data_IF_204063962744
#
_entry.id   IF_204063962744
#
_cell.length_a   1.000
_cell.length_b   1.000
_cell.length_c   1.000
_cell.angle_alpha   90.00
_cell.angle_beta   90.00
_cell.angle_gamma   90.00
#
_symmetry.space_group_name_H-M   'P 1'
#
loop_
_entity.id
_entity.type
_entity.pdbx_description
1 polymer ?
#
# COMPACT_ATOMS: atom_id res chain seq x y z
N UNK A 1 20.56 22.00 26.10
CA UNK A 1 21.08 20.90 26.52
C UNK A 1 19.51 19.94 25.99
N UNK A 2 18.98 19.61 24.86
CA UNK A 2 19.81 18.28 24.04
C UNK A 2 19.76 17.17 24.66
N UNK A 3 18.97 16.44 24.02
CA UNK A 3 18.46 15.09 24.41
C UNK A 3 17.39 14.32 23.43
N UNK A 4 17.91 14.18 22.32
CA UNK A 4 16.93 13.36 21.20
C UNK A 4 16.74 12.02 21.67
N UNK A 5 15.70 11.62 21.77
CA UNK A 5 15.40 10.13 21.73
C UNK A 5 15.37 9.73 20.20
N UNK A 6 16.71 9.44 19.87
CA UNK A 6 16.91 8.47 18.83
C UNK A 6 16.88 7.40 18.95
N UNK A 7 15.49 6.62 19.60
CA UNK A 7 15.47 4.99 19.64
C UNK A 7 15.09 3.94 18.54
N UNK A 8 16.49 4.23 17.43
CA UNK A 8 16.55 3.25 16.56
C UNK A 8 17.02 2.03 17.01
N UNK A 9 15.93 1.38 17.27
CA UNK A 9 16.20 -0.16 18.18
C UNK A 9 16.86 -1.16 16.69
N UNK A 10 17.78 -1.41 17.07
CA UNK A 10 19.09 -2.30 16.59
C UNK A 10 17.77 -3.17 15.84
N UNK A 11 18.61 -3.44 14.50
CA UNK A 11 17.86 -4.89 14.20
C UNK A 11 17.36 -5.95 14.41
N UNK A 12 16.29 -6.64 14.56
CA UNK A 12 16.03 -7.87 15.05
C UNK A 12 17.21 -8.74 14.50
N UNK A 13 17.57 -10.08 15.23
CA UNK A 13 18.37 -11.02 14.52
C UNK A 13 17.89 -11.53 13.23
N UNK A 14 16.35 -11.69 13.39
CA UNK A 14 15.93 -12.45 12.21
C UNK A 14 15.74 -10.97 10.85
N UNK A 15 16.20 -9.69 11.30
CA UNK A 15 15.56 -8.64 9.97
C UNK A 15 17.24 -8.87 9.32
N UNK A 16 18.14 -9.03 10.14
CA UNK A 16 19.73 -8.96 9.78
C UNK A 16 19.70 -10.75 8.48
N UNK A 17 19.01 -11.54 9.25
CA UNK A 17 19.23 -12.83 8.33
C UNK A 17 18.33 -12.88 6.85
N UNK A 18 17.32 -11.85 6.90
CA UNK A 18 16.60 -12.00 5.82
C UNK A 18 17.59 -10.69 5.29
N UNK A 19 17.55 -9.30 5.21
CA UNK A 19 18.88 -8.96 4.27
C UNK A 19 20.08 -9.80 4.00
N UNK A 20 20.59 -10.85 4.44
CA UNK A 20 21.43 -11.86 3.96
C UNK A 20 20.77 -12.70 2.84
N UNK A 21 19.62 -12.82 2.95
CA UNK A 21 18.93 -13.67 2.03
C UNK A 21 18.78 -13.09 0.47
N UNK A 22 19.05 -12.29 0.25
CA UNK A 22 18.84 -11.22 -0.88
C UNK A 22 19.75 -11.30 -1.52
N UNK A 23 19.16 -12.09 -2.90
CA UNK A 23 20.28 -12.59 -3.59
C UNK A 23 20.00 -11.22 -5.33
N UNK A 24 21.31 -10.71 -5.09
CA UNK A 24 21.49 -9.86 -5.92
C UNK A 24 21.17 -9.84 -7.08
N UNK A 25 22.17 -11.04 -7.84
CA UNK A 25 22.07 -11.80 -9.02
C UNK A 25 20.79 -12.33 -9.19
N UNK A 26 19.98 -12.60 -8.34
CA UNK A 26 18.70 -13.23 -9.17
C UNK A 26 17.29 -12.41 -9.14
N UNK A 27 18.07 -10.77 -8.15
CA UNK A 27 17.29 -9.83 -8.27
C UNK A 27 17.16 -9.34 -9.66
N UNK A 28 18.65 -9.15 -10.10
CA UNK A 28 19.03 -8.81 -11.40
C UNK A 28 18.65 -9.28 -12.89
N UNK A 29 18.60 -10.58 -12.50
CA UNK A 29 17.83 -11.69 -13.84
C UNK A 29 16.37 -11.16 -13.66
N UNK A 30 15.54 -11.03 -12.37
CA UNK A 30 14.15 -10.83 -12.63
C UNK A 30 13.87 -9.44 -13.30
N UNK A 31 14.69 -8.54 -12.62
CA UNK A 31 14.59 -7.05 -13.39
C UNK A 31 14.55 -7.43 -15.06
N UNK A 32 15.40 -8.20 -15.12
CA UNK A 32 15.67 -7.93 -16.67
C UNK A 32 14.72 -8.70 -17.64
N UNK A 33 13.89 -9.67 -16.93
CA UNK A 33 12.67 -10.72 -17.33
C UNK A 33 11.79 -9.57 -17.26
N UNK A 34 11.49 -8.66 -16.46
CA UNK A 34 10.57 -7.98 -16.43
C UNK A 34 10.52 -6.48 -17.16
N UNK A 35 11.75 -6.13 -17.70
CA UNK A 35 11.83 -5.59 -18.66
C UNK A 35 11.45 -5.82 -20.54
N UNK A 36 11.41 -6.88 -20.71
CA UNK A 36 10.82 -6.87 -21.88
C UNK A 36 9.01 -6.95 -21.49
N UNK A 37 8.90 -5.96 -22.05
CA UNK A 37 7.10 -5.86 -21.98
C UNK A 37 6.28 -6.60 -23.14
N UNK A 38 6.72 -7.21 -23.88
CA UNK A 38 6.19 -8.30 -24.65
C UNK A 38 5.56 -9.54 -23.92
N UNK A 39 7.24 -10.24 -22.94
CA UNK A 39 7.05 -11.31 -22.34
C UNK A 39 6.25 -10.91 -21.17
N UNK A 40 6.11 -9.82 -20.66
CA UNK A 40 5.55 -9.54 -19.50
C UNK A 40 3.67 -9.43 -19.76
N UNK A 41 3.31 -8.56 -20.93
CA UNK A 41 2.42 -8.53 -21.45
C UNK A 41 1.44 -9.70 -22.25
N UNK A 42 2.18 -10.66 -22.22
CA UNK A 42 1.75 -12.39 -23.09
C UNK A 42 1.70 -13.06 -21.64
N UNK A 43 1.90 -12.56 -20.49
CA UNK A 43 2.63 -13.95 -19.48
C UNK A 43 3.66 -15.08 -19.48
N UNK A 44 4.22 -14.68 -20.27
CA UNK A 44 5.47 -15.79 -20.68
C UNK A 44 6.27 -15.20 -19.98
N UNK A 45 6.35 -15.33 -19.07
CA UNK A 45 7.41 -15.24 -18.12
C UNK A 45 8.21 -16.50 -17.33
N UNK A 46 9.72 -16.67 -17.55
CA UNK A 46 10.40 -18.00 -16.83
C UNK A 46 9.43 -18.26 -15.61
N UNK A 47 8.72 -19.51 -15.88
CA UNK A 47 8.02 -20.43 -14.61
C UNK A 47 8.72 -20.43 -13.15
N UNK A 48 10.36 -20.33 -13.35
CA UNK A 48 10.95 -19.84 -12.20
C UNK A 48 10.51 -18.55 -11.48
N UNK A 49 10.39 -17.53 -12.20
CA UNK A 49 9.44 -16.39 -11.35
C UNK A 49 8.67 -16.41 -10.74
N UNK A 50 7.77 -16.90 -11.18
CA UNK A 50 6.39 -17.27 -9.97
C UNK A 50 6.70 -18.59 -9.36
N UNK A 51 7.40 -19.35 -9.42
CA UNK A 51 7.62 -20.83 -8.52
C UNK A 51 8.66 -19.55 -7.15
N UNK A 52 9.75 -19.26 -7.61
CA UNK A 52 10.38 -18.35 -6.29
C UNK A 52 9.87 -17.32 -5.99
N UNK A 53 9.08 -16.37 -6.33
CA UNK A 53 8.89 -15.21 -6.03
C UNK A 53 7.29 -15.45 -4.54
N UNK A 54 6.64 -16.69 -5.01
CA UNK A 54 5.73 -17.51 -4.29
C UNK A 54 6.22 -18.02 -3.47
N UNK A 55 7.47 -18.94 -3.31
CA UNK A 55 8.12 -19.83 -2.15
C UNK A 55 8.75 -19.02 -1.59
N UNK A 56 9.68 -18.45 -2.34
CA UNK A 56 11.08 -17.88 -1.61
C UNK A 56 10.77 -16.50 -1.50
N UNK A 57 10.16 -15.18 -1.23
CA UNK A 57 10.60 -13.63 -1.63
C UNK A 57 11.16 -13.53 -0.97
N UNK A 58 12.08 -13.72 0.32
CA UNK A 58 12.84 -13.11 0.19
C UNK A 58 14.31 -13.46 -0.11
N UNK A 59 14.01 -14.33 -0.89
CA UNK A 59 15.36 -14.25 -2.29
C UNK A 59 15.78 -13.11 -3.15
N UNK A 60 14.69 -12.14 -2.80
CA UNK A 60 14.32 -11.06 -4.04
C UNK A 60 14.24 -9.38 -3.42
N UNK A 61 14.63 -8.31 -3.45
CA UNK A 61 14.86 -7.22 -3.27
C UNK A 61 13.29 -6.89 -2.99
N UNK A 62 13.22 -6.02 -2.20
CA UNK A 62 11.63 -5.79 -1.49
C UNK A 62 11.45 -4.90 -3.07
N UNK A 63 12.00 -4.08 -3.90
CA UNK A 63 11.69 -3.43 -5.34
C UNK A 63 11.56 -4.43 -5.89
N UNK A 64 12.12 -5.53 -6.18
CA UNK A 64 12.01 -6.65 -7.43
C UNK A 64 10.64 -7.47 -7.09
N UNK A 65 10.62 -6.95 -6.14
CA UNK A 65 8.87 -8.21 -5.95
C UNK A 65 8.33 -7.43 -6.41
N UNK A 66 8.27 -5.99 -5.95
CA UNK A 66 7.01 -4.79 -5.97
C UNK A 66 6.79 -5.00 -7.49
N UNK A 67 8.04 -4.54 -8.44
CA UNK A 67 8.04 -4.77 -9.88
C UNK A 67 6.98 -5.96 -10.94
N UNK A 68 7.60 -7.47 -10.01
CA UNK A 68 6.81 -8.07 -10.06
C UNK A 68 5.67 -8.24 -9.86
N UNK A 69 5.06 -7.62 -9.54
CA UNK A 69 3.50 -7.34 -8.38
C UNK A 69 3.23 -6.99 -9.30
N UNK A 70 3.49 -5.64 -9.64
CA UNK A 70 2.84 -4.40 -10.79
C UNK A 70 2.85 -5.17 -12.21
N UNK A 71 3.72 -5.75 -12.36
CA UNK A 71 3.93 -6.02 -13.67
C UNK A 71 3.04 -7.53 -14.08
N UNK A 72 2.42 -8.68 -13.08
CA UNK A 72 1.80 -9.98 -13.51
C UNK A 72 0.12 -9.56 -12.87
N UNK A 73 0.12 -8.43 -11.68
CA UNK A 73 -1.15 -8.93 -10.86
C UNK A 73 -2.62 -8.23 -11.50
N UNK A 74 -2.02 -7.40 -12.20
CA UNK A 74 -3.35 -6.76 -13.17
C UNK A 74 -3.74 -6.44 -14.36
N UNK A 75 -3.43 -7.55 -14.72
CA UNK A 75 -4.19 -7.39 -16.17
C UNK A 75 -2.80 -6.81 -17.42
N UNK A 76 -3.18 -6.81 -18.61
CA UNK A 76 -2.12 -6.61 -19.29
C UNK A 76 -2.17 -5.26 -19.91
N UNK A 77 -3.04 -4.37 -19.85
CA UNK A 77 -3.05 -2.84 -20.02
C UNK A 77 -2.23 -2.05 -19.20
N UNK A 78 -2.51 -2.55 -17.66
CA UNK A 78 -1.96 -2.23 -16.33
C UNK A 78 -0.10 -2.55 -16.43
N UNK A 79 0.37 -3.94 -17.18
CA UNK A 79 1.59 -4.13 -17.42
C UNK A 79 2.45 -3.85 -18.13
N UNK A 80 1.94 -3.10 -19.15
CA UNK A 80 1.77 -2.25 -20.23
C UNK A 80 2.26 -0.75 -19.75
N UNK A 81 1.11 -0.67 -19.38
CA UNK A 81 1.28 0.95 -19.02
C UNK A 81 2.72 1.57 -17.65
N UNK A 82 2.69 0.18 -16.87
CA UNK A 82 3.41 0.34 -16.09
C UNK A 82 4.87 -0.06 -16.49
N UNK A 83 5.29 -1.01 -17.76
CA UNK A 83 6.37 -1.10 -18.32
C UNK A 83 6.74 -0.05 -19.20
N UNK A 84 6.12 0.92 -19.61
CA UNK A 84 6.42 2.03 -20.16
C UNK A 84 6.43 3.22 -19.48
N UNK A 85 6.07 3.26 -18.34
CA UNK A 85 6.51 4.34 -17.30
C UNK A 85 7.49 3.93 -16.45
N UNK A 86 8.35 2.74 -16.31
CA UNK A 86 9.77 2.98 -16.37
C UNK A 86 10.60 3.32 -17.79
N UNK A 87 10.00 3.26 -18.61
CA UNK A 87 11.02 3.89 -19.76
C UNK A 87 10.85 5.51 -19.85
N UNK A 88 9.98 5.91 -19.85
CA UNK A 88 9.02 7.11 -19.68
C UNK A 88 10.18 7.82 -18.39
N UNK A 89 10.15 7.49 -17.18
CA UNK A 89 10.75 8.15 -16.38
C UNK A 89 11.94 8.33 -16.44
N UNK A 90 13.11 7.48 -17.00
CA UNK A 90 14.03 7.77 -17.34
C UNK A 90 14.68 8.66 -18.71
N UNK A 91 13.32 8.49 -19.62
CA UNK A 91 13.44 9.63 -20.77
C UNK A 91 13.44 10.88 -19.89
N UNK A 92 12.17 11.09 -18.91
CA UNK A 92 11.64 12.21 -18.38
C UNK A 92 13.32 12.99 -17.48
N UNK A 93 13.80 11.89 -16.67
CA UNK A 93 15.32 12.32 -16.05
C UNK A 93 16.19 12.79 -16.95
N UNK A 94 16.21 12.49 -17.95
CA UNK A 94 17.39 12.92 -19.34
C UNK A 94 16.75 14.53 -19.27
N UNK A 95 15.06 14.81 -19.23
CA UNK A 95 14.79 16.56 -19.23
C UNK A 95 14.85 16.87 -18.36
N UNK A 96 15.30 16.69 -17.20
CA UNK A 96 14.56 16.83 -15.52
C UNK A 96 15.24 18.71 -15.53
N UNK A 97 16.32 18.96 -16.21
CA UNK A 97 16.62 20.19 -16.13
C UNK A 97 16.03 21.17 -17.12
N UNK A 98 15.59 21.10 -18.37
CA UNK A 98 15.09 21.24 -19.27
C UNK A 98 13.35 21.87 -18.58
N UNK A 99 13.07 20.79 -17.90
CA UNK A 99 11.82 20.59 -17.18
C UNK A 99 11.85 21.98 -16.00
N UNK A 100 12.99 21.78 -15.02
CA UNK A 100 12.79 22.74 -14.12
C UNK A 100 13.37 23.98 -14.21
N UNK A 101 14.29 24.34 -15.57
CA UNK A 101 13.87 25.68 -16.18
C UNK A 101 12.17 26.24 -16.57
N UNK A 102 11.73 25.93 -17.12
CA UNK A 102 10.35 25.99 -17.87
C UNK A 102 9.70 25.71 -16.60
N UNK A 103 9.55 25.62 -15.42
CA UNK A 103 8.41 25.13 -13.88
C UNK A 103 9.12 26.62 -13.35
N UNK A 104 10.44 27.02 -13.30
CA UNK A 104 10.97 28.38 -12.74
C UNK A 104 10.45 29.51 -13.64
N UNK A 105 10.36 29.67 -15.12
CA UNK A 105 9.73 30.80 -16.28
C UNK A 105 8.05 30.41 -15.47
N UNK A 106 7.40 29.41 -16.00
CA UNK A 106 6.05 29.44 -15.63
C UNK A 106 5.37 30.22 -14.16
N UNK A 107 6.45 30.12 -13.07
CA UNK A 107 6.37 30.88 -11.79
C UNK A 107 6.45 32.13 -11.93
N UNK A 108 7.37 32.54 -12.65
CA UNK A 108 7.87 33.97 -12.82
C UNK A 108 7.00 34.59 -13.85
N UNK A 109 6.41 34.26 -14.63
CA UNK A 109 5.24 34.27 -15.21
C UNK A 109 3.67 34.62 -14.75
N UNK A 110 3.46 33.62 -13.63
CA UNK A 110 2.44 33.62 -12.76
C UNK A 110 2.50 34.81 -11.84
N UNK A 111 3.78 34.84 -11.47
CA UNK A 111 4.00 35.73 -10.33
C UNK A 111 3.79 37.35 -11.03
N UNK A 112 4.49 37.52 -11.88
CA UNK A 112 4.56 38.87 -13.25
C UNK A 112 3.19 38.96 -13.67
N UNK A 113 2.15 37.76 -13.75
CA UNK A 113 0.88 38.34 -14.27
C UNK A 113 1.01 38.45 -15.72
N UNK A 114 2.00 38.10 -16.33
CA UNK A 114 1.66 37.85 -17.95
C UNK A 114 1.70 36.49 -18.27
N UNK A 115 0.44 36.87 -19.07
CA UNK A 115 -0.95 35.77 -19.89
C UNK A 115 0.24 35.74 -20.71
N UNK A 116 0.75 36.01 -21.74
CA UNK A 116 1.79 35.86 -23.12
C UNK A 116 3.01 34.81 -22.71
N UNK A 117 3.90 35.34 -21.99
CA UNK A 117 4.66 34.08 -21.26
C UNK A 117 4.51 33.09 -20.42
N UNK A 118 3.16 33.19 -19.85
CA UNK A 118 2.90 31.60 -19.39
C UNK A 118 2.17 30.86 -20.39
N UNK A 119 1.65 31.21 -21.34
CA UNK A 119 0.82 30.83 -22.59
C UNK A 119 2.34 30.12 -23.08
N UNK A 120 3.20 30.80 -23.40
CA UNK A 120 4.69 30.47 -24.27
C UNK A 120 5.13 29.03 -23.82
N UNK A 121 5.21 29.62 -22.47
CA UNK A 121 5.88 28.31 -21.51
C UNK A 121 4.89 27.15 -21.66
N UNK A 122 3.70 26.91 -21.13
CA UNK A 122 2.70 26.18 -21.44
C UNK A 122 3.09 25.24 -22.54
N UNK A 123 3.07 26.16 -23.72
CA UNK A 123 3.35 25.32 -24.95
C UNK A 123 4.46 24.52 -25.24
N UNK A 124 5.79 25.44 -24.36
CA UNK A 124 7.25 24.52 -24.39
C UNK A 124 7.16 22.93 -23.75
N UNK A 125 6.29 23.34 -22.12
CA UNK A 125 6.34 22.17 -21.53
C UNK A 125 5.38 21.26 -22.13
N UNK A 126 4.40 21.37 -23.31
CA UNK A 126 3.71 20.35 -23.87
C UNK A 126 4.85 19.50 -24.44
N UNK A 127 5.25 20.72 -25.52
CA UNK A 127 6.65 19.98 -26.29
C UNK A 127 7.63 18.73 -25.88
N UNK A 128 7.82 18.99 -24.82
CA UNK A 128 8.80 18.61 -23.87
C UNK A 128 7.88 17.12 -23.27
N UNK A 129 7.42 17.12 -23.10
CA UNK A 129 6.45 16.07 -22.63
C UNK A 129 5.69 15.17 -23.44
N UNK A 130 5.34 15.79 -25.35
CA UNK A 130 5.62 14.94 -26.51
C UNK A 130 6.35 13.90 -26.93
N UNK A 131 7.75 14.71 -26.48
CA UNK A 131 9.11 14.10 -27.13
C UNK A 131 9.07 12.99 -25.97
N UNK A 132 8.80 13.31 -24.85
CA UNK A 132 9.19 12.21 -23.59
C UNK A 132 7.71 11.08 -23.49
N UNK A 133 6.93 11.41 -24.07
CA UNK A 133 5.75 10.58 -24.78
C UNK A 133 5.59 9.89 -25.76
N UNK A 134 6.51 10.02 -26.88
CA UNK A 134 6.62 9.26 -28.37
C UNK A 134 6.40 8.01 -28.48
N UNK A 135 7.32 7.38 -27.72
CA UNK A 135 7.51 6.02 -27.75
C UNK A 135 6.53 4.93 -27.12
N UNK A 136 5.41 6.07 -26.69
CA UNK A 136 4.40 5.24 -25.50
C UNK A 136 3.27 4.87 -26.62
N UNK A 137 2.84 3.65 -26.92
CA UNK A 137 1.67 2.45 -26.86
C UNK A 137 0.48 2.72 -26.74
N UNK A 138 0.18 3.84 -26.21
CA UNK A 138 -1.14 4.28 -25.82
C UNK A 138 -1.03 4.70 -24.40
N UNK A 139 -2.21 4.98 -23.63
CA UNK A 139 -2.74 5.47 -22.27
C UNK A 139 -3.37 4.52 -21.90
N UNK A 140 -3.61 4.53 -21.05
CA UNK A 140 -4.51 3.74 -19.37
C UNK A 140 -5.37 4.17 -19.48
N UNK A 141 -6.92 3.92 -20.09
CA UNK A 141 -8.46 4.26 -19.99
C UNK A 141 -8.33 4.66 -18.26
N UNK A 142 -9.06 6.08 -17.94
CA UNK A 142 -9.58 6.38 -17.18
C UNK A 142 -10.52 6.50 -16.97
N UNK A 143 -11.63 6.29 -16.04
CA UNK A 143 -12.83 6.73 -15.83
C UNK A 143 -13.14 7.52 -14.59
N UNK A 144 -13.65 8.70 -14.90
CA UNK A 144 -14.10 10.07 -13.98
C UNK A 144 -15.04 9.56 -12.98
N UNK A 145 -15.05 9.77 -11.82
CA UNK A 145 -16.06 9.43 -11.04
C UNK A 145 -16.74 11.09 -10.45
N UNK A 146 -17.33 11.20 -10.53
CA UNK A 146 -18.09 12.39 -9.33
C UNK A 146 -18.45 12.29 -8.13
N UNK A 147 -18.12 12.85 -7.30
CA UNK A 147 -18.05 12.05 -5.58
C UNK A 147 -18.63 14.03 -4.66
N UNK A 148 -19.69 13.61 -4.36
CA UNK A 148 -20.24 15.03 -3.32
C UNK A 148 -19.35 14.57 -1.76
N UNK A 149 -18.96 15.83 -1.29
CA UNK A 149 -18.42 15.77 0.38
C UNK A 149 -19.04 15.67 0.89
N UNK A 150 -20.29 15.84 1.29
CA UNK A 150 -21.44 15.81 2.21
C UNK A 150 -22.04 14.61 2.53
N UNK A 151 -21.56 13.77 1.51
CA UNK A 151 -22.16 12.21 1.63
C UNK A 151 -21.16 11.11 1.16
N UNK A 152 -19.62 11.55 1.54
CA UNK A 152 -18.69 10.86 1.04
C UNK A 152 -18.72 9.38 1.27
N UNK A 153 -18.54 8.63 2.52
CA UNK A 153 -18.73 7.56 2.90
C UNK A 153 -19.63 6.36 2.34
N UNK A 154 -21.19 6.94 1.84
CA UNK A 154 -22.04 6.43 1.02
C UNK A 154 -21.86 5.97 -0.09
N UNK A 155 -21.19 7.43 -0.68
CA UNK A 155 -21.13 7.66 -2.23
C UNK A 155 -19.33 6.81 -2.17
N UNK A 156 -18.55 6.32 -1.52
CA UNK A 156 -17.17 6.13 -2.00
C UNK A 156 -17.82 4.30 -1.82
N UNK A 157 -18.83 4.06 -0.98
CA UNK A 157 -19.52 2.28 -1.12
C UNK A 157 -19.64 2.61 -2.21
N UNK A 158 -20.66 3.25 -3.00
CA UNK A 158 -21.26 3.06 -4.21
C UNK A 158 -20.27 3.19 -5.41
N UNK A 159 -19.62 3.78 -5.10
CA UNK A 159 -18.60 3.83 -6.12
C UNK A 159 -17.37 2.89 -6.43
N UNK A 160 -16.84 2.01 -5.07
CA UNK A 160 -15.81 0.84 -5.01
C UNK A 160 -16.58 0.01 -5.24
N UNK A 161 -18.29 -0.24 -4.81
CA UNK A 161 -18.60 -1.19 -5.59
C UNK A 161 -19.03 -1.59 -6.97
N UNK A 162 -19.12 -0.06 -8.01
CA UNK A 162 -18.85 -0.12 -9.40
C UNK A 162 -17.83 -0.24 -10.14
N UNK A 163 -16.57 0.16 -8.93
CA UNK A 163 -15.33 0.02 -9.82
C UNK A 163 -14.57 -1.56 -9.81
N UNK A 164 -15.40 -1.80 -8.84
CA UNK A 164 -14.70 -2.92 -8.01
C UNK A 164 -13.86 -3.98 -9.19
N UNK A 165 -14.81 -4.44 -10.26
CA UNK A 165 -14.34 -5.56 -11.39
C UNK A 165 -13.85 -4.21 -13.02
N UNK A 166 -13.67 -3.20 -12.62
CA UNK A 166 -13.44 -2.17 -13.72
C UNK A 166 -12.04 -2.26 -13.86
N UNK A 167 -11.11 -2.47 -15.28
CA UNK A 167 -9.71 -2.58 -15.97
C UNK A 167 -9.25 -1.33 -15.65
N UNK A 168 -9.92 0.05 -15.77
CA UNK A 168 -9.46 1.59 -15.82
C UNK A 168 -9.35 2.19 -14.80
N UNK A 169 -8.50 2.86 -14.85
CA UNK A 169 -7.83 3.54 -13.73
C UNK A 169 -8.81 4.53 -13.21
N UNK A 170 -9.42 4.91 -11.97
CA UNK A 170 -10.25 5.58 -11.69
C UNK A 170 -9.47 7.11 -11.44
N UNK A 171 -10.18 8.24 -11.57
CA UNK A 171 -9.91 9.51 -11.20
C UNK A 171 -11.50 10.42 -10.25
N UNK A 172 -10.68 10.53 -10.09
CA UNK A 172 -12.49 11.59 -8.92
C UNK A 172 -12.36 12.73 -8.93
N UNK A 173 -13.58 13.05 -9.25
CA UNK A 173 -13.37 14.95 -8.88
C UNK A 173 -14.33 14.94 -7.88
N UNK A 174 -14.35 16.14 -7.33
CA UNK A 174 -15.52 16.66 -5.83
C UNK A 174 -16.39 17.56 -6.85
N UNK A 175 -17.58 17.26 -6.59
CA UNK A 175 -18.92 18.00 -7.08
C UNK A 175 -18.68 19.67 -6.44
N UNK A 176 -18.85 20.43 -7.53
CA UNK A 176 -18.28 21.83 -7.45
C UNK A 176 -16.90 22.04 -7.51
N UNK A 177 -15.77 21.51 -7.60
CA UNK A 177 -14.34 21.99 -7.86
C UNK A 177 -13.82 21.67 -9.22
N UNK A 178 -13.03 22.17 -9.24
CA UNK A 178 -12.38 22.36 -10.57
C UNK A 178 -11.09 21.74 -10.55
N UNK A 179 -11.07 20.90 -9.13
CA UNK A 179 -9.81 20.02 -9.23
C UNK A 179 -9.97 18.75 -9.88
N UNK A 180 -8.38 18.23 -10.72
CA UNK A 180 -8.24 16.92 -11.74
C UNK A 180 -6.70 16.48 -11.28
N UNK A 181 -6.79 15.09 -11.40
CA UNK A 181 -5.79 14.37 -11.72
C UNK A 181 -5.45 13.95 -10.23
N UNK A 182 -3.77 12.83 -9.93
CA UNK A 182 -3.58 11.98 -8.80
C UNK A 182 -3.83 12.45 -7.03
N UNK A 183 -3.25 13.97 -7.26
CA UNK A 183 -3.78 14.76 -5.92
C UNK A 183 -5.19 14.41 -5.33
N UNK A 184 -5.87 14.79 -6.54
CA UNK A 184 -7.28 14.88 -5.83
C UNK A 184 -7.91 13.89 -6.03
N UNK A 185 -7.65 12.87 -6.64
CA UNK A 185 -7.98 11.40 -6.14
C UNK A 185 -7.28 10.67 -5.01
N UNK A 186 -6.07 10.74 -4.56
CA UNK A 186 -5.28 10.49 -3.42
C UNK A 186 -6.04 11.50 -2.34
N UNK A 187 -6.73 12.49 -2.31
CA UNK A 187 -7.23 13.76 -1.50
C UNK A 187 -8.62 12.46 -1.36
N UNK A 188 -9.19 11.85 -2.18
CA UNK A 188 -10.66 11.16 -1.80
C UNK A 188 -10.18 10.15 -0.77
N UNK A 189 -8.93 9.28 -1.71
CA UNK A 189 -8.64 8.16 -0.75
C UNK A 189 -8.66 8.37 1.12
N UNK A 190 -8.22 9.56 0.82
CA UNK A 190 -7.66 10.00 2.91
C UNK A 190 -8.68 10.70 2.91
N UNK A 191 -9.65 11.60 2.26
CA UNK A 191 -10.83 11.88 3.37
C UNK A 191 -11.90 11.08 3.41
N UNK A 192 -12.23 9.20 2.73
CA UNK A 192 -12.65 8.14 3.06
C UNK A 192 -11.93 7.66 4.42
N UNK A 193 -10.62 7.62 4.14
CA UNK A 193 -9.99 7.05 5.39
C UNK A 193 -10.38 8.12 6.60
N UNK A 194 -10.50 9.10 6.60
CA UNK A 194 -10.83 9.82 7.81
C UNK A 194 -12.54 9.72 8.51
N UNK A 195 -13.03 9.35 7.13
CA UNK A 195 -14.68 9.55 8.03
C UNK A 195 -14.46 7.90 7.89
N UNK A 196 -14.06 7.03 8.23
CA UNK A 196 -13.77 5.62 8.95
C UNK A 196 -13.43 6.00 9.70
N UNK A 197 -12.56 6.81 10.69
CA UNK A 197 -11.92 7.01 12.13
C UNK A 197 -12.67 7.79 12.84
N UNK A 198 -13.81 8.28 12.09
CA UNK A 198 -15.30 9.80 12.96
C UNK A 198 -15.54 8.75 13.72
N UNK A 199 -15.81 9.20 15.32
CA UNK A 199 -16.78 8.82 16.13
C UNK A 199 -18.35 8.65 15.50
N UNK A 200 -18.41 9.07 15.23
CA UNK A 200 -20.18 9.23 14.74
C UNK A 200 -20.38 7.95 13.97
N UNK A 201 -19.49 7.48 12.89
CA UNK A 201 -19.61 5.95 12.10
C UNK A 201 -19.09 5.09 12.86
N UNK A 202 -18.24 4.91 13.91
CA UNK A 202 -17.57 3.70 15.22
C UNK A 202 -19.24 3.65 15.68
N UNK A 203 -20.12 4.58 16.07
CA UNK A 203 -21.19 4.76 16.97
C UNK A 203 -22.26 3.91 16.38
N UNK A 204 -22.53 4.26 14.94
CA UNK A 204 -23.61 3.79 13.88
C UNK A 204 -23.07 2.22 13.58
N UNK A 205 -21.79 1.67 13.27
CA UNK A 205 -21.24 0.92 13.16
C UNK A 205 -19.99 0.31 13.87
N UNK A 206 -19.88 -0.12 14.91
CA UNK A 206 -18.90 0.04 15.45
C UNK A 206 -17.82 -1.18 14.96
N UNK A 207 -16.78 -1.09 13.97
CA UNK A 207 -15.56 -1.30 13.49
C UNK A 207 -14.68 -1.84 13.91
N UNK A 208 -13.71 -0.74 15.05
CA UNK A 208 -12.48 -0.74 15.53
C UNK A 208 -12.71 -1.18 17.14
N UNK A 209 -11.61 -1.72 18.02
CA UNK A 209 -11.50 -1.43 19.18
C UNK A 209 -11.09 0.00 19.53
N UNK A 210 -11.98 0.94 19.85
CA UNK A 210 -11.82 2.16 20.22
C UNK A 210 -11.87 2.06 22.13
N UNK A 211 -10.74 2.54 22.52
CA UNK A 211 -10.64 3.00 23.79
C UNK A 211 -12.02 4.19 24.33
N UNK A 212 -12.65 3.61 25.16
CA UNK A 212 -13.96 4.73 25.56
C UNK A 212 -14.15 6.09 26.15
N UNK A 213 -12.30 6.33 26.59
CA UNK A 213 -11.82 7.53 27.24
C UNK A 213 -11.38 8.56 26.03
N UNK A 214 -12.30 9.23 25.49
CA UNK A 214 -11.47 10.05 24.83
C UNK A 214 -12.15 10.02 23.25
N UNK A 215 -13.59 10.97 22.99
CA UNK A 215 -13.34 11.00 21.17
C UNK A 215 -12.79 12.36 21.81
N UNK A 216 -11.33 12.32 20.94
CA UNK A 216 -10.96 13.82 20.30
C UNK A 216 -11.89 14.61 19.99
N UNK A 217 -11.67 15.61 20.45
CA UNK A 217 -12.42 17.31 20.36
C UNK A 217 -12.63 17.40 18.87
N UNK A 218 -11.97 16.98 17.90
CA UNK A 218 -12.05 16.94 16.22
C UNK A 218 -13.16 15.64 16.10
N UNK A 219 -13.50 14.68 16.96
CA UNK A 219 -14.90 13.87 16.47
C UNK A 219 -13.74 12.67 15.96
N UNK A 220 -12.78 12.08 15.97
CA UNK A 220 -11.93 10.67 15.53
C UNK A 220 -12.50 9.82 16.71
N UNK A 221 -12.14 8.78 16.63
CA UNK A 221 -11.78 7.90 17.35
C UNK A 221 -10.41 7.91 18.19
N UNK A 222 -10.44 7.73 19.33
CA UNK A 222 -8.89 7.40 20.02
C UNK A 222 -8.59 5.77 19.94
N UNK A 223 -7.19 5.60 19.49
CA UNK A 223 -6.38 4.44 19.43
C UNK A 223 -5.09 4.35 19.94
N UNK A 224 -4.32 3.68 20.24
CA UNK A 224 -3.08 3.82 20.88
C UNK A 224 -1.99 3.23 19.66
N UNK A 225 -2.40 4.31 18.32
CA UNK A 225 -1.33 4.03 17.15
C UNK A 225 -1.88 2.95 16.17
N UNK A 226 -2.74 1.81 16.37
CA UNK A 226 -2.93 0.86 15.37
C UNK A 226 -4.99 0.32 15.79
N UNK A 227 -5.39 0.11 14.55
CA UNK A 227 -6.79 0.00 14.22
C UNK A 227 -6.45 -1.63 14.79
N UNK A 228 -7.27 -2.23 15.37
CA UNK A 228 -7.83 -3.39 14.94
C UNK A 228 -9.36 -3.44 15.11
N UNK A 229 -9.60 -4.79 14.27
CA UNK A 229 -11.14 -5.22 14.37
C UNK A 229 -11.85 -5.17 15.57
N UNK A 230 -13.34 -5.08 15.46
CA UNK A 230 -13.89 -5.24 16.82
C UNK A 230 -14.41 -6.13 16.85
N UNK A 231 -14.32 -7.82 17.95
CA UNK A 231 -14.67 -8.73 18.12
C UNK A 231 -16.36 -8.42 17.89
N UNK A 232 -17.27 -9.12 17.13
CA UNK A 232 -18.64 -9.09 17.28
C UNK A 232 -19.21 -10.06 18.47
N UNK A 233 -19.97 -9.64 19.36
CA UNK A 233 -20.46 -10.68 20.10
C UNK A 233 -21.22 -11.71 19.06
N UNK A 234 -20.89 -13.36 19.60
CA UNK A 234 -22.03 -14.46 19.09
C UNK A 234 -23.56 -14.21 18.86
N UNK A 235 -23.93 -13.14 20.48
CA UNK A 235 -25.57 -13.09 20.16
C UNK A 235 -25.67 -11.64 19.21
N UNK A 236 -24.53 -10.93 18.21
CA UNK A 236 -25.00 -10.01 17.58
C UNK A 236 -25.90 -10.32 16.32
N UNK A 237 -26.94 -9.08 16.04
CA UNK A 237 -28.86 -9.09 15.30
C UNK A 237 -27.62 -9.28 14.15
N UNK A 238 -28.14 -10.22 13.35
CA UNK A 238 -27.68 -10.87 11.71
C UNK A 238 -27.58 -9.41 10.85
N UNK A 239 -28.61 -8.40 11.11
CA UNK A 239 -28.75 -6.97 10.42
C UNK A 239 -26.95 -6.56 11.06
N UNK A 240 -26.39 -6.09 12.01
CA UNK A 240 -25.26 -6.21 12.16
C UNK A 240 -24.21 -6.76 11.53
N UNK A 241 -24.41 -7.89 11.88
CA UNK A 241 -22.83 -9.21 10.95
C UNK A 241 -23.17 -8.68 9.48
N UNK A 242 -24.34 -8.20 8.91
CA UNK A 242 -24.39 -8.48 7.50
C UNK A 242 -23.82 -6.90 7.31
N UNK A 243 -23.96 -5.89 7.93
CA UNK A 243 -23.60 -4.46 8.07
C UNK A 243 -21.95 -4.40 7.96
N UNK A 244 -21.42 -5.19 9.11
CA UNK A 244 -19.92 -4.96 9.35
C UNK A 244 -19.47 -6.00 8.30
N UNK A 245 -19.70 -7.06 7.77
CA UNK A 245 -18.93 -7.73 6.62
C UNK A 245 -19.31 -6.91 5.11
N UNK A 246 -20.22 -5.86 5.27
CA UNK A 246 -20.76 -5.11 4.07
C UNK A 246 -19.21 -4.40 4.09
N UNK A 247 -19.30 -3.28 5.68
CA UNK A 247 -18.20 -2.32 5.61
C UNK A 247 -16.52 -3.36 5.19
N UNK A 248 -16.26 -4.34 5.78
CA UNK A 248 -15.14 -4.89 5.64
C UNK A 248 -14.78 -5.00 3.81
N UNK A 249 -15.55 -5.53 3.15
CA UNK A 249 -15.90 -6.06 1.83
C UNK A 249 -15.54 -4.63 0.93
N UNK A 250 -16.02 -3.40 1.19
CA UNK A 250 -15.73 -2.04 1.07
C UNK A 250 -14.45 -1.27 1.49
N UNK A 251 -14.21 -1.73 2.68
CA UNK A 251 -12.45 -1.69 2.85
C UNK A 251 -11.96 -2.43 2.10
N UNK A 252 -11.86 -3.69 1.76
CA UNK A 252 -10.78 -4.47 1.01
C UNK A 252 -11.09 -4.04 -0.77
N UNK A 253 -12.18 -3.65 -1.15
CA UNK A 253 -12.32 -2.96 -2.36
C UNK A 253 -11.34 -1.53 -2.56
N UNK A 254 -11.73 -0.80 -1.23
CA UNK A 254 -10.65 0.36 -1.39
C UNK A 254 -9.42 0.42 -1.48
N UNK A 255 -9.23 -0.17 -0.70
CA UNK A 255 -7.56 -0.85 -0.57
C UNK A 255 -7.02 -1.75 -1.70
N UNK A 256 -7.67 -2.75 -2.17
CA UNK A 256 -7.43 -3.09 -3.55
C UNK A 256 -7.60 -1.90 -4.48
N UNK A 257 -8.34 -1.25 -4.95
CA UNK A 257 -8.66 -0.10 -5.99
C UNK A 257 -7.50 0.68 -5.49
N UNK A 258 -6.96 1.36 -4.50
CA UNK A 258 -5.75 2.40 -4.07
C UNK A 258 -4.20 0.99 -4.51
N UNK A 259 -4.56 0.49 -3.74
CA UNK A 259 -2.78 -0.23 -4.10
C UNK A 259 -2.95 -0.89 -6.17
N UNK A 260 -4.09 -0.53 -6.21
CA UNK A 260 -3.49 -1.26 -7.88
C UNK A 260 -3.62 0.25 -9.07
N UNK A 261 -4.25 1.16 -8.06
CA UNK A 261 -3.94 2.66 -9.01
C UNK A 261 -2.82 3.50 -8.46
N UNK A 262 -1.87 2.73 -7.83
CA UNK A 262 -1.22 3.27 -6.94
C UNK A 262 -1.30 4.57 -5.63
N UNK A 263 -1.99 4.14 -5.10
CA UNK A 263 -2.50 5.37 -4.02
C UNK A 263 -2.65 4.43 -3.10
N UNK A 264 -2.96 5.92 -1.69
CA UNK A 264 -2.62 4.65 -0.54
C UNK A 264 -4.54 4.99 0.24
N UNK A 265 -4.53 4.40 0.76
CA UNK A 265 -5.40 4.40 1.75
C UNK A 265 -4.73 4.33 3.39
N UNK A 266 -4.95 6.04 4.13
CA UNK A 266 -3.98 5.82 4.95
C UNK A 266 -4.62 6.00 6.59
N UNK A 267 -5.12 4.07 6.32
CA UNK A 267 -5.61 4.25 7.40
C UNK A 267 -4.95 3.04 8.71
N UNK A 268 -4.45 3.57 9.69
CA UNK A 268 -3.25 2.84 10.90
C UNK A 268 -3.66 1.30 10.96
N UNK A 269 -4.17 0.39 10.05
CA UNK A 269 -4.34 -0.96 10.25
C UNK A 269 -3.08 -1.68 11.42
N UNK A 270 -3.32 -2.90 11.95
CA UNK A 270 -2.54 -3.07 12.68
C UNK A 270 -1.83 -3.65 11.70
N UNK A 271 -0.40 -4.32 12.19
CA UNK A 271 0.21 -5.14 11.29
C UNK A 271 0.21 -6.41 11.44
N UNK A 272 -0.80 -7.17 12.61
CA UNK A 272 -0.67 -8.07 12.81
C UNK A 272 -2.03 -8.70 12.95
N UNK A 273 -3.08 -7.19 12.48
CA UNK A 273 -4.36 -7.75 11.51
C UNK A 273 -4.13 -7.79 9.89
N UNK A 274 -3.38 -7.30 9.45
CA UNK A 274 -2.74 -7.45 8.21
C UNK A 274 -2.21 -8.98 7.86
N UNK A 275 -1.38 -9.07 8.73
CA UNK A 275 -0.44 -10.64 8.62
C UNK A 275 -1.53 -11.51 8.64
N UNK A 276 -2.91 -11.34 9.70
CA UNK A 276 -3.56 -12.46 9.58
C UNK A 276 -4.86 -12.98 8.23
N UNK A 277 -4.87 -11.50 7.99
CA UNK A 277 -5.64 -11.37 6.85
C UNK A 277 -4.68 -12.14 5.29
N UNK A 278 -3.79 -12.29 5.03
CA UNK A 278 -2.90 -12.78 4.82
C UNK A 278 -2.94 -14.35 4.16
N UNK A 279 -3.31 -14.81 5.67
CA UNK A 279 -3.94 -15.84 5.71
C UNK A 279 -2.88 -16.26 6.75
N UNK A 280 -1.58 -15.79 7.49
CA UNK A 280 -0.65 -16.29 8.39
C UNK A 280 -0.79 -16.07 9.93
N UNK A 281 -0.20 -16.86 10.42
CA UNK A 281 -0.75 -17.23 12.35
C UNK A 281 0.76 -16.15 12.70
N UNK A 282 0.02 -15.24 14.04
CA UNK A 282 0.30 -15.30 14.88
C UNK A 282 1.55 -16.00 15.64
N UNK A 283 2.51 -15.55 15.97
CA UNK A 283 3.44 -16.18 16.94
C UNK A 283 3.50 -15.54 18.39
N UNK A 284 4.04 -15.88 19.39
CA UNK A 284 4.02 -14.98 20.64
C UNK A 284 4.95 -13.90 20.37
N UNK A 285 5.28 -13.48 19.38
CA UNK A 285 6.25 -11.76 19.63
C UNK A 285 5.29 -11.05 18.89
N UNK A 286 3.95 -11.44 18.87
CA UNK A 286 3.09 -10.47 18.53
C UNK A 286 2.59 -10.48 19.63
N UNK A 287 3.13 -10.76 20.92
CA UNK A 287 1.92 -10.20 22.12
C UNK A 287 2.89 -8.81 22.73
N UNK A 288 2.20 -7.37 22.81
CA UNK A 288 2.76 -6.37 23.91
C UNK A 288 4.08 -6.61 24.63
N UNK A 289 4.78 -6.01 24.63
CA UNK A 289 5.87 -5.60 25.59
C UNK A 289 5.56 -6.02 26.80
N UNK A 290 6.36 -6.56 28.01
CA UNK A 290 6.16 -6.04 29.55
C UNK A 290 6.12 -4.88 29.81
N UNK A 291 4.73 -4.30 30.27
CA UNK A 291 4.20 -2.58 30.42
C UNK A 291 4.17 -1.93 29.35
N UNK A 292 4.06 -2.50 27.87
CA UNK A 292 3.08 -1.38 27.41
C UNK A 292 1.62 -1.07 27.55
N UNK A 293 0.87 -2.53 27.54
CA UNK A 293 -0.54 -1.97 28.26
C UNK A 293 -1.16 -2.18 29.34
N UNK A 294 -0.08 -1.67 30.64
CA UNK A 294 -0.51 -1.55 31.74
C UNK A 294 -1.08 -2.80 32.51
N UNK A 295 -1.65 -3.50 32.16
CA UNK A 295 -2.67 -5.07 32.46
C UNK A 295 -1.85 -6.36 32.43
N UNK A 296 -2.91 -7.62 32.12
CA UNK A 296 -3.00 -8.71 32.49
C UNK A 296 -2.20 -9.39 30.84
N UNK A 297 -2.60 -8.49 29.98
CA UNK A 297 -1.97 -9.00 28.88
C UNK A 297 -0.31 -9.01 29.01
N UNK A 298 0.64 -8.09 29.72
CA UNK A 298 1.97 -7.90 30.21
C UNK A 298 2.46 -9.19 30.66
N UNK A 299 1.54 -9.81 31.32
CA UNK A 299 1.72 -10.63 32.19
C UNK A 299 1.84 -12.25 31.33
N UNK A 300 1.08 -12.04 30.50
CA UNK A 300 0.72 -13.15 29.77
C UNK A 300 2.30 -13.29 28.50
N UNK A 301 2.47 -12.07 28.42
CA UNK A 301 3.82 -11.95 27.21
C UNK A 301 4.76 -12.49 27.75
N UNK A 302 5.23 -13.00 29.12
CA UNK A 302 6.12 -13.46 30.08
C UNK A 302 5.77 -14.93 30.46
N UNK A 303 4.56 -15.38 30.57
CA UNK A 303 4.32 -16.87 30.34
C UNK A 303 4.44 -17.34 28.89
N UNK A 304 4.22 -16.38 27.43
CA UNK A 304 4.05 -16.81 26.29
C UNK A 304 5.88 -16.80 25.81
N UNK A 305 7.02 -16.09 26.48
CA UNK A 305 8.11 -16.51 26.31
C UNK A 305 8.51 -17.70 26.76
N UNK A 306 8.15 -18.10 27.99
CA UNK A 306 8.59 -19.31 28.74
C UNK A 306 7.92 -20.73 27.62
N UNK A 307 7.09 -20.19 27.64
CA UNK A 307 6.10 -21.23 26.57
C UNK A 307 6.83 -21.48 24.86
N UNK A 308 7.08 -20.15 24.83
CA UNK A 308 7.78 -20.24 23.66
C UNK A 308 9.07 -21.29 23.33
N UNK A 309 9.97 -20.60 24.47
CA UNK A 309 10.79 -21.67 25.08
C UNK A 309 10.90 -23.64 24.43
N UNK A 310 9.85 -23.55 25.40
CA UNK A 310 9.38 -24.99 25.83
C UNK A 310 8.87 -25.27 24.81
N UNK A 311 8.18 -24.84 23.79
CA UNK A 311 7.83 -25.29 22.66
C UNK A 311 8.73 -25.34 21.57
N UNK A 312 9.99 -24.43 21.48
CA UNK A 312 11.51 -24.71 20.64
C UNK A 312 12.21 -25.74 20.90
N UNK A 313 12.26 -25.54 22.43
CA UNK A 313 13.11 -26.95 23.24
C UNK A 313 11.98 -28.53 22.75
N UNK A 314 10.71 -28.24 22.67
CA UNK A 314 10.28 -29.32 22.23
C UNK A 314 10.04 -30.05 21.07
N UNK A 315 10.85 -29.18 20.03
CA UNK A 315 10.24 -29.26 18.72
C UNK A 315 8.65 -28.87 17.63
N UNK A 316 8.19 -28.88 18.69
CA UNK A 316 7.08 -27.79 18.00
C UNK A 316 7.59 -27.00 16.47
N UNK A 317 7.05 -27.52 15.34
CA UNK A 317 7.68 -27.12 14.38
C UNK A 317 6.65 -26.20 13.83
N UNK A 318 6.83 -24.62 13.41
CA UNK A 318 6.04 -23.86 12.97
C UNK A 318 6.41 -23.98 11.09
N UNK A 319 4.97 -24.23 10.49
CA UNK A 319 5.01 -24.29 9.23
C UNK A 319 5.65 -23.26 8.30
N UNK A 320 5.71 -21.73 8.99
CA UNK A 320 6.06 -20.55 8.57
C UNK A 320 8.02 -20.99 8.75
N UNK A 321 8.48 -21.24 10.39
CA UNK A 321 9.84 -21.09 9.84
C UNK A 321 10.49 -22.00 8.90
N UNK A 322 9.84 -23.26 8.85
CA UNK A 322 10.44 -23.82 8.26
C UNK A 322 10.26 -23.87 6.27
N UNK A 323 9.68 -22.76 5.67
CA UNK A 323 9.63 -22.22 4.85
C UNK A 323 10.94 -20.97 5.07
N UNK A 324 11.11 -20.07 6.26
CA UNK A 324 12.12 -19.27 6.18
C UNK A 324 13.36 -19.94 6.09
N UNK A 325 14.09 -21.27 6.83
CA UNK A 325 14.91 -22.11 6.83
C UNK A 325 15.30 -22.99 5.30
N UNK A 326 14.18 -23.18 4.73
CA UNK A 326 14.29 -23.78 3.47
C UNK A 326 14.85 -23.08 2.65
N UNK A 327 14.41 -21.78 2.41
CA UNK A 327 15.15 -20.47 1.63
C UNK A 327 16.20 -20.27 2.45
N UNK A 328 16.84 -20.21 3.34
CA UNK A 328 17.99 -19.86 3.90
C UNK A 328 19.09 -21.23 3.41
N UNK A 329 18.84 -22.13 3.65
CA UNK A 329 19.23 -23.58 3.30
C UNK A 329 19.60 -23.62 1.52
N UNK A 330 18.69 -23.04 0.83
CA UNK A 330 18.62 -22.78 -0.74
C UNK A 330 19.29 -21.98 -1.06
N UNK A 331 19.73 -20.60 -0.51
CA UNK A 331 20.62 -19.20 -0.22
C UNK A 331 21.48 -19.51 -0.57
N UNK A 332 22.14 -20.28 0.59
CA UNK A 332 23.40 -20.78 0.57
C UNK A 332 24.51 -21.73 -0.29
N UNK A 333 23.19 -22.64 -0.89
CA UNK A 333 24.04 -23.32 -2.56
C UNK A 333 24.25 -22.51 -3.41
N UNK A 334 23.47 -21.19 -3.67
CA UNK A 334 23.66 -20.40 -4.67
C UNK A 334 24.43 -19.35 -4.40
N UNK A 335 25.16 -19.21 -3.63
CA UNK A 335 26.08 -17.79 -3.06
C UNK A 335 27.39 -18.14 -3.33
#
# INVERSE_FOLDING_TARGET
MGGACDGEGAPSSADTLRRQLVSPRLSSKLQQQLGDALAVTAGALPGWCEVLLRRCPDLFSPGSRARYFHATSFGVSRALHWSQEQGVAAVRAAYAEELAALDRARLEAEVSSDAQALAEVVEQVAEVEDRIGRDRMGALRSDIARVSRDALLPSAERLMGLHAGCASALEVQFEGESGFGSGVTQNFYSAVANELLKAKHQAELPLWLAEHAGIDPEGFISHPGSLFPRPLPPEAPPAVREAVRGRFRFLGRLAAKACRDDFIVPLPLSLDFLHLVRGGSLTYDALPPAGATGGVASAYAAVACELAAADAAAGYDDPAARRSAAAAAAAAEFA
#
